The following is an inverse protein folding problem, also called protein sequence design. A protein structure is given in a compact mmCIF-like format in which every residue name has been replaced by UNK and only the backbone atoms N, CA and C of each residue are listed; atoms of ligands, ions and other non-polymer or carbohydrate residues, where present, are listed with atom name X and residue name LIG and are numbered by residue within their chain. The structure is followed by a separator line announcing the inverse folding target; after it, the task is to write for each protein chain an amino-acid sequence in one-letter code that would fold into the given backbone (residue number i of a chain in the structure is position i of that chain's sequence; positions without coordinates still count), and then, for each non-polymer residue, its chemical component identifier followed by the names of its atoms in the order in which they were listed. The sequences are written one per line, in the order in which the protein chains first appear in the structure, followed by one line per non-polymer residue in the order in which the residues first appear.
data_IF_530730321151
#
_entry.id   IF_530730321151
#
_cell.length_a   1.000
_cell.length_b   1.000
_cell.length_c   1.000
_cell.angle_alpha   90.00
_cell.angle_beta   90.00
_cell.angle_gamma   90.00
#
_symmetry.space_group_name_H-M   'P 1'
#
loop_
_entity.id
_entity.type
_entity.pdbx_description
1 polymer ?
#
# COMPACT_ATOMS: atom_id res chain seq x y z
N UNK A 1 0.12 4.78 -20.14
CA UNK A 1 -0.76 6.19 -19.88
C UNK A 1 -0.52 6.75 -18.47
N UNK A 2 -0.48 8.16 -18.65
CA UNK A 2 -0.20 8.65 -17.19
C UNK A 2 -1.48 8.46 -16.59
N UNK A 3 -1.89 8.31 -15.23
CA UNK A 3 -2.71 8.72 -13.94
C UNK A 3 -3.00 9.61 -13.58
N UNK A 4 -4.57 9.98 -13.70
CA UNK A 4 -5.06 11.39 -13.34
C UNK A 4 -4.41 11.52 -11.70
N UNK A 5 -4.38 12.83 -11.35
CA UNK A 5 -3.75 13.07 -10.29
C UNK A 5 -4.69 13.30 -9.41
N UNK A 6 -4.95 12.95 -8.17
CA UNK A 6 -6.31 13.36 -7.63
C UNK A 6 -5.74 14.07 -6.07
N UNK A 7 -6.12 14.31 -4.74
CA UNK A 7 -6.15 14.46 -3.72
C UNK A 7 -6.24 12.72 -3.00
N UNK A 8 -5.52 12.60 -1.81
CA UNK A 8 -5.44 11.37 -1.31
C UNK A 8 -7.07 11.93 -0.30
N UNK A 9 -7.28 10.85 -0.16
CA UNK A 9 -8.62 10.98 0.93
C UNK A 9 -8.50 11.48 2.32
N UNK A 10 -9.42 12.01 3.17
CA UNK A 10 -9.74 11.76 4.45
C UNK A 10 -9.61 10.81 5.31
N UNK A 11 -9.87 9.86 4.81
CA UNK A 11 -10.02 8.53 5.49
C UNK A 11 -8.60 8.13 5.31
N UNK A 12 -7.91 8.17 4.04
CA UNK A 12 -6.69 7.83 4.36
C UNK A 12 -5.78 8.28 5.45
N UNK A 13 -6.08 10.08 5.83
CA UNK A 13 -5.13 10.62 7.02
C UNK A 13 -5.59 9.92 7.70
N UNK A 14 -7.24 9.62 8.28
CA UNK A 14 -7.17 9.19 9.26
C UNK A 14 -6.53 7.94 9.61
N UNK A 15 -6.77 6.81 8.80
CA UNK A 15 -5.88 5.80 8.39
C UNK A 15 -4.29 6.24 9.32
N UNK A 16 -3.83 6.99 8.53
CA UNK A 16 -2.33 7.20 8.73
C UNK A 16 -1.99 7.45 10.17
N UNK A 17 -2.69 8.27 10.59
CA UNK A 17 -2.72 8.78 12.05
C UNK A 17 -3.33 7.99 13.32
N UNK A 18 -4.24 7.13 12.45
CA UNK A 18 -4.97 6.10 13.55
C UNK A 18 -3.57 4.63 13.90
N UNK A 19 -2.93 4.28 12.62
CA UNK A 19 -2.09 3.05 12.76
C UNK A 19 -0.90 3.15 12.39
N UNK A 20 -0.57 4.14 11.92
CA UNK A 20 0.86 4.45 11.45
C UNK A 20 1.39 5.56 12.56
N UNK A 21 0.52 6.23 13.56
CA UNK A 21 0.80 7.60 14.12
C UNK A 21 1.50 8.76 13.26
N UNK A 22 0.99 8.70 11.85
CA UNK A 22 1.77 10.01 11.10
C UNK A 22 1.09 10.92 11.09
N UNK A 23 1.15 12.24 10.91
CA UNK A 23 0.32 14.02 10.81
C UNK A 23 0.71 13.77 9.35
N UNK A 24 -0.50 14.64 8.99
CA UNK A 24 -0.94 14.91 8.16
C UNK A 24 0.08 15.03 6.65
N UNK A 25 0.86 16.10 7.35
CA UNK A 25 2.27 16.49 6.61
C UNK A 25 3.17 14.95 6.38
N UNK A 26 3.62 14.22 7.14
CA UNK A 26 4.12 12.47 6.96
C UNK A 26 3.92 11.66 6.26
N UNK A 27 2.10 11.94 6.42
CA UNK A 27 1.01 10.58 5.84
C UNK A 27 1.57 11.28 4.17
N UNK A 28 0.91 12.30 3.70
CA UNK A 28 1.16 12.98 2.49
C UNK A 28 2.70 12.77 1.85
N UNK A 29 3.58 12.87 2.75
CA UNK A 29 5.08 12.43 1.99
C UNK A 29 5.36 10.25 1.56
N UNK A 30 4.83 10.08 2.60
CA UNK A 30 4.96 8.93 2.71
C UNK A 30 3.92 8.28 1.63
N UNK A 31 2.41 8.78 1.39
CA UNK A 31 1.70 8.42 0.42
C UNK A 31 2.42 8.84 -1.07
N UNK A 32 3.58 9.53 -1.32
CA UNK A 32 3.80 10.27 -2.37
C UNK A 32 4.82 9.36 -2.91
N UNK A 33 5.61 8.87 -1.79
CA UNK A 33 7.00 8.14 -1.90
C UNK A 33 6.42 6.28 -2.26
N UNK A 34 5.50 5.93 -1.69
CA UNK A 34 4.78 4.53 -2.08
C UNK A 34 4.39 4.78 -3.43
N UNK A 35 3.77 5.93 -3.77
CA UNK A 35 3.65 5.99 -5.28
C UNK A 35 4.37 6.24 -6.55
N UNK A 36 5.26 6.43 -5.77
CA UNK A 36 6.49 6.24 -7.04
C UNK A 36 7.50 5.17 -7.02
N UNK A 37 7.65 4.65 -5.81
CA UNK A 37 8.53 3.80 -5.28
C UNK A 37 8.08 2.06 -4.60
N UNK A 38 7.28 2.68 -4.21
CA UNK A 38 6.52 1.28 -3.49
C UNK A 38 6.43 0.18 -4.89
N UNK A 39 6.17 -1.04 -4.20
CA UNK A 39 6.24 -2.49 -4.81
C UNK A 39 4.90 -2.79 -5.26
N UNK A 40 4.58 -3.18 -6.30
CA UNK A 40 3.44 -3.95 -6.85
C UNK A 40 3.77 -5.64 -6.65
N UNK A 41 2.43 -6.12 -6.61
CA UNK A 41 3.44 -7.61 -6.34
C UNK A 41 3.69 -8.18 -7.17
N UNK A 42 3.92 -8.00 -8.28
CA UNK A 42 4.79 -8.01 -9.90
C UNK A 42 6.38 -8.17 -9.54
N UNK A 43 6.50 -6.51 -8.55
CA UNK A 43 7.91 -6.54 -7.92
C UNK A 43 8.81 -7.20 -7.00
N UNK A 44 7.56 -8.24 -6.61
CA UNK A 44 8.30 -8.61 -5.43
C UNK A 44 8.68 -10.23 -5.77
N UNK A 45 9.75 -11.02 -5.33
CA UNK A 45 10.41 -12.62 -5.62
C UNK A 45 8.70 -13.53 -5.18
N UNK A 46 8.37 -14.96 -6.04
CA UNK A 46 7.75 -15.36 -5.71
C UNK A 46 7.94 -16.05 -4.75
N UNK A 47 6.76 -16.41 -3.66
CA UNK A 47 6.53 -16.79 -2.51
C UNK A 47 4.91 -16.02 -1.54
N UNK A 48 4.75 -16.01 -0.55
CA UNK A 48 3.91 -15.78 0.07
C UNK A 48 3.60 -14.47 -0.07
N UNK A 49 4.74 -13.59 0.85
CA UNK A 49 4.77 -12.30 0.21
C UNK A 49 4.09 -11.69 -0.81
N UNK A 50 4.46 -12.17 -2.18
CA UNK A 50 3.69 -11.66 -3.15
C UNK A 50 1.95 -12.53 -3.45
N UNK A 51 2.23 -13.81 -3.01
CA UNK A 51 1.14 -13.97 -3.34
C UNK A 51 -0.04 -13.80 -2.41
N UNK A 52 0.26 -12.78 -1.16
CA UNK A 52 -0.78 -12.44 -0.39
C UNK A 52 -1.07 -11.11 -1.21
N UNK A 53 -0.07 -10.21 -1.29
CA UNK A 53 -0.39 -8.73 -2.19
C UNK A 53 -1.03 -8.94 -3.64
N UNK A 54 -1.01 -10.04 -3.88
CA UNK A 54 -1.54 -10.13 -5.08
C UNK A 54 -2.92 -10.79 -5.43
N UNK A 55 -3.47 -11.41 -4.34
CA UNK A 55 -4.60 -11.86 -3.51
C UNK A 55 -5.43 -10.29 -3.15
N UNK A 56 -4.87 -9.13 -2.39
CA UNK A 56 -5.36 -8.45 -1.68
C UNK A 56 -5.47 -7.60 -2.76
N UNK A 57 -5.19 -7.53 -4.04
CA UNK A 57 -5.38 -6.56 -5.39
C UNK A 57 -6.10 -6.84 -6.11
N UNK A 58 -6.39 -8.36 -6.23
CA UNK A 58 -7.75 -9.50 -6.84
C UNK A 58 -8.86 -8.77 -6.04
N UNK A 59 -9.04 -8.97 -4.78
CA UNK A 59 -10.17 -8.71 -4.08
C UNK A 59 -10.57 -7.19 -3.87
N UNK A 60 -9.74 -6.55 -3.93
CA UNK A 60 -10.23 -4.64 -3.80
C UNK A 60 -10.09 -4.54 -5.24
N UNK A 61 -9.45 -4.80 -6.22
CA UNK A 61 -9.50 -4.05 -7.52
C UNK A 61 -8.94 -2.41 -7.66
N UNK A 62 -7.96 -2.69 -6.58
CA UNK A 62 -7.58 -1.12 -6.55
C UNK A 62 -6.03 -1.53 -6.88
N UNK A 63 -4.99 -0.86 -7.12
CA UNK A 63 -3.41 -0.52 -6.63
C UNK A 63 -3.20 -0.75 -5.58
N UNK A 64 -2.37 -1.57 -4.80
CA UNK A 64 -1.77 -1.84 -3.69
C UNK A 64 -0.13 -1.96 -3.72
N UNK A 65 0.43 -1.01 -2.90
CA UNK A 65 1.40 -0.64 -2.95
C UNK A 65 2.33 -1.19 -1.59
N UNK A 66 3.64 -2.19 -1.51
CA UNK A 66 4.04 -1.77 0.01
C UNK A 66 5.31 -0.96 0.04
N UNK A 67 5.48 -0.48 0.81
CA UNK A 67 6.74 0.50 0.82
C UNK A 67 7.05 0.56 2.33
N UNK A 68 8.35 0.62 2.31
CA UNK A 68 8.66 1.13 3.97
C UNK A 68 7.86 0.29 5.73
N UNK A 69 7.22 -0.98 4.97
CA UNK A 69 7.02 -2.02 6.13
C UNK A 69 5.39 -1.64 6.18
N UNK A 70 4.73 -0.71 5.11
CA UNK A 70 3.12 -0.61 5.00
C UNK A 70 2.63 -0.88 3.66
N UNK A 71 1.97 -0.87 3.70
CA UNK A 71 0.85 -1.55 2.58
C UNK A 71 -0.09 -0.37 2.07
N UNK A 72 -0.48 0.16 1.17
CA UNK A 72 -0.81 1.79 0.50
C UNK A 72 -2.07 1.34 -0.88
N UNK A 73 -3.32 1.69 -0.39
CA UNK A 73 -3.77 1.37 -1.12
C UNK A 73 -4.68 2.55 -1.83
N UNK A 74 -4.63 2.56 -3.56
CA UNK A 74 -4.56 3.28 -4.27
C UNK A 74 -6.00 3.34 -5.02
N UNK A 75 -6.77 4.42 -5.50
CA UNK A 75 -7.39 4.25 -6.42
C UNK A 75 -7.02 3.62 -7.79
N UNK A 76 -7.61 2.82 -8.33
CA UNK A 76 -7.16 2.08 -9.20
C UNK A 76 -6.53 3.36 -10.98
N UNK A 77 -7.64 4.29 -11.10
CA UNK A 77 -7.33 5.35 -12.25
C UNK A 77 -6.85 6.39 -12.06
N UNK A 78 -6.27 6.72 -10.21
CA UNK A 78 -5.70 8.32 -9.93
C UNK A 78 -4.73 7.44 -9.15
N UNK A 79 -3.96 8.74 -8.76
CA UNK A 79 -3.01 8.39 -7.73
C UNK A 79 -3.31 8.56 -5.96
N UNK A 80 -4.87 8.86 -6.01
CA UNK A 80 -5.31 9.15 -5.17
C UNK A 80 -5.12 8.08 -3.71
N UNK A 81 -4.70 8.14 -2.70
CA UNK A 81 -4.11 7.42 -1.82
C UNK A 81 -5.65 6.48 -1.05
N UNK A 82 -6.26 6.03 -0.38
CA UNK A 82 -7.42 5.47 -0.01
C UNK A 82 -7.49 5.14 1.09
N UNK A 83 -6.73 4.46 1.35
CA UNK A 83 -5.84 3.95 2.54
C UNK A 83 -4.58 3.30 3.01
N UNK A 84 -3.99 3.77 4.31
CA UNK A 84 -2.84 2.60 4.40
C UNK A 84 -2.86 2.16 6.02
N UNK A 85 -1.88 0.65 6.23
CA UNK A 85 -1.85 0.19 7.46
C UNK A 85 -0.60 -0.64 7.03
N UNK A 86 -0.04 -1.16 8.56
CA UNK A 86 0.90 -0.99 8.73
C UNK A 86 0.89 -2.82 8.32
N UNK A 87 2.06 -3.51 7.61
CA UNK A 87 2.15 -5.41 7.16
C UNK A 87 3.44 -4.82 7.29
N UNK A 88 3.79 -6.77 7.73
CA UNK A 88 4.72 -7.30 7.33
C UNK A 88 4.94 -8.66 6.38
N UNK A 89 5.53 -8.24 5.16
CA UNK A 89 5.56 -9.07 4.22
C UNK A 89 6.38 -10.19 4.62
N UNK A 90 7.57 -10.62 5.40
CA UNK A 90 7.78 -11.38 5.82
C UNK A 90 7.67 -12.02 6.86
N UNK A 91 6.61 -11.21 7.40
CA UNK A 91 5.86 -13.12 8.35
C UNK A 91 4.87 -13.41 7.50
N UNK A 92 4.91 -13.39 6.58
CA UNK A 92 3.86 -14.26 5.33
C UNK A 92 4.99 -15.21 5.18
N UNK A 93 6.26 -15.32 5.24
CA UNK A 93 6.96 -16.52 4.54
C UNK A 93 7.40 -16.82 5.79
N UNK A 94 7.30 -16.71 7.18
CA UNK A 94 7.51 -17.30 8.44
C UNK A 94 6.47 -18.38 9.01
N UNK A 95 5.10 -17.34 8.72
CA UNK A 95 3.98 -18.56 8.90
C UNK A 95 3.72 -19.58 7.56
N UNK A 96 4.04 -19.65 6.66
CA UNK A 96 4.09 -20.77 5.77
C UNK A 96 5.08 -22.04 6.36
N UNK A 97 6.27 -21.74 7.36
CA UNK A 97 7.12 -23.03 7.63
C UNK A 97 6.67 -23.77 8.59
N UNK A 98 5.34 -23.20 9.28
CA UNK A 98 4.70 -24.08 9.89
C UNK A 98 4.10 -25.05 9.80
#
# INVERSE_FOLDING_TARGET
MSRIKAPNTDHAYFRAAERCGWGKKKAKEMMKLAQRYGKCWQNLPPGPGRDWLQGKQEVNRRRIKYYNGYVFVFASTSTRCITVYPHDLEAESENEDE
#
